data_IF_643295688720
#
_entry.id   IF_643295688720
#
_cell.length_a   1.000
_cell.length_b   1.000
_cell.length_c   1.000
_cell.angle_alpha   90.00
_cell.angle_beta   90.00
_cell.angle_gamma   90.00
#
_symmetry.space_group_name_H-M   'P 1'
#
loop_
_entity.id
_entity.type
_entity.pdbx_description
1 polymer ?
#
# COMPACT_ATOMS: atom_id res chain seq x y z
N UNK A 1 8.46 21.37 -4.22
CA UNK A 1 8.20 20.87 -4.97
C UNK A 1 9.36 19.42 -5.22
N UNK A 2 8.93 18.28 -4.95
CA UNK A 2 9.62 16.56 -4.59
C UNK A 2 8.95 15.66 -5.57
N UNK A 3 10.36 15.16 -6.00
CA UNK A 3 9.88 13.93 -6.50
C UNK A 3 10.80 13.02 -6.66
N UNK A 4 10.33 11.72 -6.53
CA UNK A 4 11.00 10.48 -6.60
C UNK A 4 10.43 9.04 -7.63
N UNK A 5 12.04 8.80 -8.11
CA UNK A 5 12.20 7.45 -8.82
C UNK A 5 12.77 6.64 -8.61
N UNK A 6 12.19 5.17 -8.32
CA UNK A 6 13.03 3.85 -7.72
C UNK A 6 12.32 2.42 -8.38
N UNK A 7 13.41 1.99 -8.30
CA UNK A 7 13.44 0.12 -8.89
C UNK A 7 13.73 -0.68 -7.78
N UNK A 8 12.55 -0.91 -6.89
CA UNK A 8 12.98 -2.06 -5.56
C UNK A 8 13.12 -3.54 -5.89
N UNK A 9 13.48 -4.58 -5.44
CA UNK A 9 13.68 -5.69 -5.44
C UNK A 9 13.17 -6.36 -4.08
N UNK A 10 12.20 -7.36 -4.21
CA UNK A 10 12.16 -8.01 -2.60
C UNK A 10 11.54 -9.47 -3.33
N UNK A 11 12.39 -10.25 -2.13
CA UNK A 11 11.67 -12.02 -2.04
C UNK A 11 10.55 -12.34 -1.86
N UNK A 12 10.29 -12.86 -2.72
CA UNK A 12 8.51 -14.05 -2.62
C UNK A 12 8.46 -14.23 -0.65
N UNK A 13 7.22 -14.22 -0.41
CA UNK A 13 7.35 -14.70 1.32
C UNK A 13 7.57 -15.42 1.72
N UNK A 14 8.42 -16.06 3.12
CA UNK A 14 8.86 -17.02 3.12
C UNK A 14 7.78 -18.60 2.79
N UNK A 15 6.95 -17.89 3.47
CA UNK A 15 5.59 -19.23 3.14
C UNK A 15 5.41 -19.29 1.85
N UNK A 16 5.80 -18.89 0.90
CA UNK A 16 5.58 -19.53 -0.60
C UNK A 16 6.52 -19.94 -0.74
N UNK A 17 8.26 -19.59 -0.49
CA UNK A 17 9.58 -20.31 -0.95
C UNK A 17 9.02 -21.38 0.01
N UNK A 18 8.85 -21.93 0.67
CA UNK A 18 8.89 -22.89 1.82
C UNK A 18 7.83 -24.36 1.74
N UNK A 19 6.78 -23.58 0.96
CA UNK A 19 5.89 -24.68 0.32
C UNK A 19 6.37 -25.93 -0.55
N UNK A 20 5.66 -26.97 0.29
CA UNK A 20 6.34 -28.26 -0.32
C UNK A 20 4.86 -29.06 -0.93
N UNK A 21 5.65 -29.69 -2.01
CA UNK A 21 4.62 -30.62 -2.75
C UNK A 21 4.58 -32.00 -2.03
N UNK A 22 3.26 -32.52 -2.35
CA UNK A 22 3.28 -33.85 -2.16
C UNK A 22 4.02 -35.17 -1.76
N UNK A 23 5.37 -35.32 -2.72
CA UNK A 23 6.57 -35.43 -2.56
C UNK A 23 8.01 -34.71 -1.63
N UNK A 24 7.40 -34.16 -0.79
CA UNK A 24 8.38 -33.17 0.10
C UNK A 24 8.98 -32.02 -0.33
N UNK A 25 9.49 -32.54 -1.72
CA UNK A 25 10.04 -31.25 -2.83
C UNK A 25 9.64 -29.46 -2.88
N UNK A 26 10.85 -28.88 -2.48
CA UNK A 26 10.28 -27.12 -2.53
C UNK A 26 9.73 -27.02 -3.72
N UNK A 27 8.52 -26.91 -4.43
CA UNK A 27 7.81 -26.35 -5.19
C UNK A 27 8.25 -24.94 -6.06
N UNK A 28 8.24 -23.91 -4.87
CA UNK A 28 8.54 -22.41 -5.52
C UNK A 28 9.79 -21.97 -5.64
N UNK A 29 11.01 -22.80 -5.75
CA UNK A 29 11.69 -22.56 -5.16
C UNK A 29 12.73 -21.48 -6.67
N UNK A 30 12.08 -21.93 -7.48
CA UNK A 30 12.21 -21.47 -8.95
C UNK A 30 11.01 -19.70 -9.17
N UNK A 31 10.81 -19.24 -8.32
CA UNK A 31 9.79 -17.97 -8.14
C UNK A 31 10.79 -16.45 -8.38
N UNK A 32 11.01 -16.05 -9.06
CA UNK A 32 11.39 -14.35 -9.34
C UNK A 32 11.52 -13.49 -8.15
N UNK A 33 12.66 -12.24 -8.22
CA UNK A 33 12.26 -11.44 -7.02
C UNK A 33 10.97 -10.65 -7.64
N UNK A 34 10.16 -10.42 -6.80
CA UNK A 34 9.22 -9.39 -6.89
C UNK A 34 10.35 -8.13 -7.49
N UNK A 35 9.48 -7.36 -8.48
CA UNK A 35 10.48 -5.66 -8.73
C UNK A 35 9.17 -4.82 -8.56
N UNK A 36 9.80 -3.52 -7.89
CA UNK A 36 8.38 -2.18 -8.50
C UNK A 36 9.35 -1.49 -8.39
N UNK A 37 8.71 -0.81 -9.98
CA UNK A 37 8.85 0.56 -10.07
C UNK A 37 8.16 1.52 -9.24
N UNK A 38 8.76 2.90 -8.62
CA UNK A 38 7.62 3.63 -8.09
C UNK A 38 8.04 5.02 -8.49
N UNK A 39 6.91 5.83 -8.88
CA UNK A 39 7.39 7.23 -9.42
C UNK A 39 6.25 8.14 -8.39
N UNK A 40 6.63 9.20 -8.03
CA UNK A 40 5.92 10.31 -7.24
C UNK A 40 6.56 11.22 -7.43
N UNK A 41 5.67 12.31 -7.05
CA UNK A 41 5.51 14.03 -7.67
C UNK A 41 4.70 14.57 -6.83
N UNK A 42 5.36 15.34 -5.79
CA UNK A 42 4.41 15.99 -4.77
C UNK A 42 5.30 17.70 -4.81
N UNK A 43 4.26 18.61 -4.17
CA UNK A 43 4.41 20.13 -3.87
C UNK A 43 3.70 20.10 -2.23
N UNK A 44 4.74 20.58 -1.92
CA UNK A 44 4.15 21.34 -0.33
C UNK A 44 4.52 22.77 -0.50
N UNK A 45 3.12 23.47 0.48
CA UNK A 45 2.87 25.19 0.73
C UNK A 45 2.92 25.28 1.87
N UNK A 46 3.62 26.29 2.08
CA UNK A 46 4.13 26.20 3.92
C UNK A 46 3.24 28.43 3.79
N UNK A 47 1.85 28.22 4.06
CA UNK A 47 1.53 30.33 3.54
C UNK A 47 2.05 30.86 4.78
N UNK A 48 2.20 29.96 5.95
CA UNK A 48 3.13 30.26 7.24
C UNK A 48 3.56 29.77 8.11
N UNK A 49 4.05 29.52 9.38
CA UNK A 49 5.18 29.04 9.98
C UNK A 49 4.59 27.77 10.80
N UNK A 50 3.08 28.00 10.72
CA UNK A 50 1.90 27.12 11.59
C UNK A 50 0.71 26.25 10.81
N UNK A 51 1.34 26.41 9.31
CA UNK A 51 0.59 25.72 8.40
C UNK A 51 1.17 24.94 7.06
N UNK A 52 1.27 23.82 7.12
CA UNK A 52 1.66 23.16 5.61
C UNK A 52 0.64 22.02 4.96
N UNK A 53 0.76 22.27 4.20
CA UNK A 53 -0.33 21.27 3.06
C UNK A 53 0.31 20.88 1.76
N UNK A 54 -0.01 19.61 1.33
CA UNK A 54 1.00 18.61 0.40
C UNK A 54 -0.06 18.05 -0.14
N UNK A 55 0.57 17.79 -1.07
CA UNK A 55 0.09 16.94 -2.57
C UNK A 55 1.02 16.21 -2.84
N UNK A 56 0.74 14.76 -3.09
CA UNK A 56 1.71 13.70 -3.96
C UNK A 56 1.04 13.13 -4.77
N UNK A 57 1.21 12.84 -5.96
CA UNK A 57 0.82 11.82 -6.52
C UNK A 57 1.57 10.80 -6.76
N UNK A 58 1.27 9.34 -7.28
CA UNK A 58 1.94 8.47 -6.93
C UNK A 58 1.58 7.38 -8.00
N UNK A 59 2.77 6.45 -8.54
CA UNK A 59 2.29 5.59 -9.49
C UNK A 59 3.47 4.34 -8.96
N UNK A 60 3.26 3.23 -9.03
CA UNK A 60 3.58 1.94 -9.02
C UNK A 60 3.45 1.12 -10.17
N UNK A 61 4.86 0.37 -10.72
CA UNK A 61 4.18 -1.10 -11.48
C UNK A 61 5.05 -1.92 -10.84
N UNK A 62 4.33 -3.18 -10.61
CA UNK A 62 5.25 -4.50 -10.24
C UNK A 62 5.04 -5.26 -10.91
N UNK A 63 6.23 -6.20 -11.28
CA UNK A 63 6.35 -7.10 -11.67
C UNK A 63 6.65 -8.63 -11.11
N UNK A 64 6.60 -9.61 -11.95
CA UNK A 64 7.19 -11.10 -11.13
C UNK A 64 6.17 -11.21 -10.02
N UNK A 65 5.35 -10.68 -9.85
CA UNK A 65 4.26 -10.94 -8.37
C UNK A 65 3.94 -12.80 -8.43
N UNK A 66 3.93 -12.77 -7.05
CA UNK A 66 3.12 -14.80 -7.73
C UNK A 66 1.83 -14.89 -7.60
N UNK A 67 1.69 -15.57 -8.44
CA UNK A 67 0.20 -15.93 -8.91
C UNK A 67 -0.23 -17.80 -8.76
N UNK A 68 -1.19 -18.05 -8.29
CA UNK A 68 -1.68 -19.23 -7.36
C UNK A 68 -2.06 -19.75 -8.74
N UNK A 69 -1.13 -20.81 -9.18
CA UNK A 69 -1.87 -22.10 -10.22
C UNK A 69 -2.84 -22.71 -9.81
N UNK A 70 -3.42 -22.81 -8.25
CA UNK A 70 -4.33 -23.53 -7.91
C UNK A 70 -5.66 -22.89 -8.03
N UNK A 71 -5.78 -21.54 -7.53
CA UNK A 71 -7.24 -20.41 -7.88
C UNK A 71 -6.97 -19.86 -8.51
N UNK A 72 -5.82 -19.31 -9.41
CA UNK A 72 -6.06 -18.70 -11.08
C UNK A 72 -5.81 -17.52 -10.84
N UNK A 73 -5.67 -16.61 -10.03
CA UNK A 73 -5.19 -15.42 -9.12
C UNK A 73 -4.37 -14.66 -8.89
N UNK A 74 -3.93 -13.62 -8.82
CA UNK A 74 -2.99 -13.18 -8.69
C UNK A 74 -2.18 -13.39 -6.40
N UNK A 75 -1.61 -13.35 -6.37
CA UNK A 75 -1.65 -14.10 -4.81
C UNK A 75 -2.37 -12.71 -4.14
N UNK A 76 -1.82 -11.27 -4.56
CA UNK A 76 -2.14 -10.25 -4.19
C UNK A 76 -3.82 -9.90 -4.26
N UNK A 77 -4.46 -10.51 -4.85
CA UNK A 77 -5.81 -10.16 -4.86
C UNK A 77 -6.72 -11.10 -4.04
N UNK A 78 -6.05 -12.32 -3.14
CA UNK A 78 -6.24 -13.12 -2.37
C UNK A 78 -6.45 -12.28 -0.95
N UNK A 79 -7.92 -12.34 -0.64
CA UNK A 79 -7.98 -11.96 1.05
C UNK A 79 -7.89 -13.04 2.59
N UNK A 80 -8.26 -12.20 3.39
CA UNK A 80 -8.23 -13.37 4.52
C UNK A 80 -9.03 -14.50 4.23
N UNK A 81 -10.01 -14.83 3.42
CA UNK A 81 -11.06 -15.87 3.20
C UNK A 81 -9.82 -17.29 2.27
N UNK A 82 -8.99 -17.19 1.75
CA UNK A 82 -8.47 -17.81 1.22
C UNK A 82 -7.10 -18.72 2.04
N UNK A 83 -7.33 -18.10 3.77
CA UNK A 83 -6.65 -18.92 4.53
C UNK A 83 -4.97 -18.00 4.66
N UNK A 84 -3.94 -19.52 4.53
CA UNK A 84 -2.74 -18.83 4.51
C UNK A 84 -2.02 -18.72 3.18
N UNK A 85 -1.53 -17.28 2.91
CA UNK A 85 -1.77 -17.15 1.52
C UNK A 85 -0.01 -17.18 1.41
N UNK A 86 -0.05 -17.85 -0.08
CA UNK A 86 1.10 -18.37 -0.64
C UNK A 86 2.15 -20.08 0.20
N UNK A 87 0.99 -20.46 0.65
CA UNK A 87 1.16 -21.68 0.99
C UNK A 87 0.62 -23.12 -0.07
N UNK A 88 0.71 -22.88 -1.55
CA UNK A 88 0.63 -23.40 -2.38
C UNK A 88 1.70 -23.31 -3.60
N UNK A 89 1.30 -24.18 -4.48
CA UNK A 89 2.00 -23.64 -6.09
C UNK A 89 2.07 -22.75 -6.80
N UNK A 90 2.90 -21.72 -7.07
CA UNK A 90 3.00 -20.68 -7.34
C UNK A 90 3.41 -19.99 -8.59
N UNK A 91 3.88 -19.40 -9.32
CA UNK A 91 4.66 -18.64 -10.64
C UNK A 91 4.50 -17.44 -10.12
N UNK A 92 5.82 -16.53 -11.07
CA UNK A 92 5.63 -15.14 -10.66
C UNK A 92 5.39 -14.55 -12.07
N UNK A 93 4.04 -14.91 -12.54
CA UNK A 93 4.12 -13.95 -14.01
C UNK A 93 2.63 -13.01 -13.69
N UNK A 94 2.12 -13.05 -12.30
CA UNK A 94 1.57 -12.05 -12.19
C UNK A 94 2.05 -10.34 -12.43
N UNK A 95 1.01 -9.57 -13.00
CA UNK A 95 1.62 -8.14 -13.07
C UNK A 95 0.85 -7.26 -11.76
N UNK A 96 1.19 -5.99 -11.45
CA UNK A 96 0.14 -5.50 -10.72
C UNK A 96 0.81 -3.59 -11.51
N UNK A 97 -0.30 -2.79 -10.85
CA UNK A 97 -0.39 -1.43 -10.40
C UNK A 97 -0.70 -0.68 -9.12
N UNK A 98 -0.36 0.59 -8.64
CA UNK A 98 -0.99 1.24 -7.59
C UNK A 98 -0.96 2.25 -7.85
N UNK A 99 -1.89 3.55 -7.56
CA UNK A 99 -1.63 4.69 -8.46
C UNK A 99 -2.65 5.57 -7.12
N UNK A 100 -2.13 6.91 -7.37
CA UNK A 100 -3.31 7.53 -6.44
C UNK A 100 -2.83 8.53 -5.70
N UNK A 101 -3.59 9.51 -5.05
CA UNK A 101 -3.42 10.60 -5.04
C UNK A 101 -3.39 11.13 -3.31
N UNK A 102 -1.92 11.36 -2.46
CA UNK A 102 -1.99 11.94 -0.76
C UNK A 102 -2.28 13.30 -0.93
N UNK A 103 -2.99 13.71 0.19
CA UNK A 103 -2.99 15.04 0.68
C UNK A 103 -2.68 14.82 2.30
N UNK A 104 -2.15 15.89 2.57
CA UNK A 104 -1.79 15.94 3.99
C UNK A 104 -2.16 16.90 4.64
N UNK A 105 -2.36 17.65 5.23
CA UNK A 105 -2.57 19.00 6.38
C UNK A 105 -1.75 18.97 7.95
N UNK A 106 -1.19 19.72 8.04
CA UNK A 106 -0.90 20.03 9.37
C UNK A 106 -0.99 21.67 9.77
N UNK A 107 -1.42 22.03 10.79
CA UNK A 107 -2.01 23.44 11.54
C UNK A 107 -1.88 23.10 12.80
N UNK A 108 -1.07 24.46 13.24
CA UNK A 108 -0.57 24.65 14.44
C UNK A 108 -1.86 25.72 14.73
N UNK A 109 -3.25 25.51 15.06
CA UNK A 109 -3.77 26.61 15.15
C UNK A 109 -3.68 27.85 15.75
N UNK A 110 -3.17 27.07 16.80
CA UNK A 110 -2.57 27.82 18.35
C UNK A 110 -1.46 27.36 18.86
N UNK A 111 -0.67 28.07 19.74
CA UNK A 111 0.43 27.21 20.29
C UNK A 111 -0.25 25.87 21.45
N UNK A 112 -1.40 25.71 21.36
CA UNK A 112 -1.80 24.89 22.46
C UNK A 112 -2.92 23.79 21.78
N UNK A 113 -2.97 24.07 20.33
CA UNK A 113 -3.87 23.13 19.35
C UNK A 113 -3.29 22.59 18.50
N UNK A 114 -2.81 21.56 18.00
CA UNK A 114 -2.17 21.00 16.84
C UNK A 114 -3.42 19.80 16.50
N UNK A 115 -3.81 20.45 14.52
CA UNK A 115 -3.86 19.24 14.31
C UNK A 115 -3.24 18.83 13.18
N UNK A 116 -4.03 17.53 12.51
CA UNK A 116 -2.82 16.96 11.20
C UNK A 116 -4.03 16.06 11.04
N UNK A 117 -3.99 15.96 9.53
CA UNK A 117 -4.90 15.23 8.81
C UNK A 117 -4.08 14.55 7.19
N UNK A 118 -4.61 13.32 6.83
CA UNK A 118 -3.92 12.67 5.74
C UNK A 118 -5.36 12.25 4.81
N UNK A 119 -5.52 12.00 3.69
CA UNK A 119 -6.50 11.74 2.88
C UNK A 119 -5.76 10.89 1.67
N UNK A 120 -5.45 9.49 1.87
CA UNK A 120 -4.65 9.14 0.59
C UNK A 120 -6.21 8.59 -0.25
N UNK A 121 -6.25 8.81 -1.89
CA UNK A 121 -7.28 8.30 -3.03
C UNK A 121 -6.43 7.66 -3.43
N UNK A 122 -6.59 6.11 -3.74
CA UNK A 122 -5.84 4.99 -4.19
C UNK A 122 -6.66 4.31 -5.67
N UNK A 123 -5.75 3.52 -6.29
CA UNK A 123 -6.35 2.32 -6.61
C UNK A 123 -5.27 1.14 -6.97
N UNK A 124 -5.46 -0.16 -6.58
CA UNK A 124 -4.58 -0.82 -6.60
C UNK A 124 -4.82 -2.54 -7.12
N UNK A 125 -4.73 -3.19 -8.31
CA UNK A 125 -5.08 -3.99 -9.17
C UNK A 125 -3.87 -4.74 -9.72
N UNK A 126 -4.08 -6.10 -10.06
CA UNK A 126 -3.29 -6.88 -10.38
C UNK A 126 -3.95 -7.37 -11.49
N UNK A 127 -2.88 -8.49 -12.19
CA UNK A 127 -3.62 -9.07 -13.50
C UNK A 127 -2.59 -10.56 -14.00
N UNK A 128 -2.92 -11.72 -13.96
CA UNK A 128 -2.42 -12.63 -14.91
C UNK A 128 -1.20 -12.12 -16.25
N UNK A 129 -0.56 -11.96 -15.75
CA UNK A 129 0.39 -11.82 -16.91
C UNK A 129 0.10 -10.52 -17.74
N UNK A 130 0.65 -10.75 -19.10
CA UNK A 130 0.53 -9.25 -20.24
C UNK A 130 -1.32 -9.81 -20.49
N UNK A 131 -1.79 -10.65 -20.16
CA UNK A 131 -3.20 -10.80 -21.46
C UNK A 131 -4.39 -10.76 -20.24
N UNK A 132 -4.39 -10.97 -19.45
CA UNK A 132 -5.14 -11.03 -18.40
C UNK A 132 -5.63 -9.48 -17.58
N UNK A 133 -7.13 -9.58 -17.50
CA UNK A 133 -7.30 -7.94 -17.34
C UNK A 133 -7.88 -8.12 -15.55
N UNK A 134 -7.19 -6.70 -15.63
CA UNK A 134 -6.99 -6.01 -13.85
C UNK A 134 -8.41 -6.72 -12.67
N UNK A 135 -8.11 -7.11 -11.98
CA UNK A 135 -8.75 -7.19 -10.95
C UNK A 135 -8.10 -6.60 -9.69
N UNK A 136 -9.13 -5.93 -8.83
CA UNK A 136 -8.58 -5.29 -7.66
C UNK A 136 -8.37 -5.79 -6.72
N UNK A 137 -7.18 -5.73 -5.95
CA UNK A 137 -6.58 -6.09 -4.79
C UNK A 137 -6.90 -5.93 -3.99
N UNK A 138 -6.84 -7.34 -3.00
CA UNK A 138 -7.66 -7.87 -1.70
C UNK A 138 -7.24 -6.17 -0.52
N UNK A 139 -6.57 -5.33 -0.87
CA UNK A 139 -5.81 -4.39 -0.09
C UNK A 139 -6.34 -3.04 -1.08
N UNK A 140 -7.36 -2.64 -1.92
CA UNK A 140 -8.23 -1.59 -2.82
C UNK A 140 -9.20 -1.36 -1.91
N UNK A 141 -8.77 -0.18 -0.57
CA UNK A 141 -9.65 0.28 -0.36
C UNK A 141 -9.93 1.60 -0.54
N UNK A 142 -9.75 1.77 -1.64
CA UNK A 142 -9.82 3.26 -2.47
C UNK A 142 -9.13 4.52 -1.83
N UNK A 143 -10.08 4.72 -0.17
CA UNK A 143 -9.61 5.62 0.33
C UNK A 143 -8.94 5.52 1.86
N UNK A 144 -8.12 6.11 2.09
CA UNK A 144 -7.48 6.27 3.86
C UNK A 144 -7.59 7.64 4.15
N UNK A 145 -8.31 7.73 5.45
CA UNK A 145 -8.70 9.22 5.52
C UNK A 145 -8.23 8.77 7.35
N UNK A 146 -6.74 9.84 7.81
CA UNK A 146 -6.58 10.01 9.28
C UNK A 146 -6.88 11.36 9.47
N UNK A 147 -7.13 11.93 10.41
CA UNK A 147 -7.42 12.91 11.41
C UNK A 147 -6.65 13.05 12.77
N UNK A 148 -6.21 13.84 13.36
CA UNK A 148 -5.98 13.50 14.57
C UNK A 148 -5.63 15.00 15.22
N UNK A 149 -5.66 15.72 16.30
CA UNK A 149 -5.49 16.37 17.19
C UNK A 149 -5.36 16.66 18.54
N UNK A 150 -4.74 17.54 18.90
CA UNK A 150 -4.14 17.77 20.15
C UNK A 150 -3.78 19.31 20.78
N UNK A 151 -4.96 18.92 22.01
CA UNK A 151 -4.94 20.22 22.95
C UNK A 151 -3.99 20.45 24.04
N UNK A 152 -3.28 21.31 24.20
CA UNK A 152 -1.97 21.36 25.59
C UNK A 152 -3.18 22.56 26.37
N UNK A 153 -3.67 21.50 27.54
CA UNK A 153 -3.82 22.75 28.55
C UNK A 153 -2.52 23.10 29.26
N UNK A 154 -3.48 24.09 30.16
CA UNK A 154 -2.05 24.50 31.36
C UNK A 154 -2.29 23.48 32.48
N UNK A 155 -0.80 23.51 32.80
CA UNK A 155 -0.53 22.62 34.04
C UNK A 155 -0.27 21.62 33.55
N UNK A 156 0.49 21.50 32.30
CA UNK A 156 1.06 20.49 31.90
C UNK A 156 0.13 18.92 31.38
N UNK A 157 -1.03 19.12 31.08
CA UNK A 157 -2.12 18.23 30.81
C UNK A 157 -2.29 18.56 29.17
N UNK A 158 -2.40 17.51 28.51
CA UNK A 158 -2.59 17.35 27.21
C UNK A 158 -3.98 16.53 26.95
N UNK A 159 -4.92 16.93 26.00
CA UNK A 159 -5.95 15.69 25.72
C UNK A 159 -5.63 15.51 23.64
N UNK A 160 -5.35 14.50 23.23
CA UNK A 160 -5.42 14.30 21.64
C UNK A 160 -6.24 12.95 21.63
N UNK A 161 -6.63 13.25 20.41
CA UNK A 161 -7.52 12.75 19.23
C UNK A 161 -7.47 11.84 18.35
N UNK A 162 -7.78 10.92 18.05
CA UNK A 162 -7.44 10.55 16.55
C UNK A 162 -8.89 9.57 15.78
N UNK A 163 -8.84 10.17 14.41
CA UNK A 163 -10.01 9.39 13.71
C UNK A 163 -9.75 8.66 12.80
N UNK A 164 -9.70 7.70 11.78
CA UNK A 164 -9.34 7.35 10.71
C UNK A 164 -10.45 6.63 10.28
N UNK A 165 -10.90 6.55 9.07
CA UNK A 165 -11.73 5.87 8.38
C UNK A 165 -11.07 5.47 6.76
N UNK A 166 -11.21 3.96 6.61
CA UNK A 166 -10.72 3.28 5.45
C UNK A 166 -11.78 2.63 4.66
N UNK A 167 -11.74 2.89 3.58
CA UNK A 167 -13.11 2.66 2.09
C UNK A 167 -12.84 1.12 2.58
N UNK A 168 -14.14 0.46 2.08
CA UNK A 168 -14.62 -0.97 2.05
C UNK A 168 -13.51 -1.62 1.12
N UNK A 169 -12.95 -2.64 1.52
CA UNK A 169 -12.72 -4.02 0.71
C UNK A 169 -13.24 -4.42 -0.70
N UNK A 170 -12.75 -4.29 -1.90
CA UNK A 170 -13.69 -4.94 -2.73
C UNK A 170 -13.80 -6.30 -2.37
#
# INVERSE_FOLDING_TARGET
>A
LSGHVGLYYQLPSYTALGFKGEEGEYVNRHLDYISVSQESLGLSWTPNENMELSVEGFYKLYGHMPFSLSDQIPLSCKGNDYGTIGNEALSSEAKGRSYGVELMFKWLLTQKLNLSSSLTIFKSEFKDGEQGSYVPSAWDNRFILNMSGTYNFPKHWSLGAKVSCIGGSP
#
